data_IF_230946365824
#
_entry.id   IF_230946365824
#
_cell.length_a   1.000
_cell.length_b   1.000
_cell.length_c   1.000
_cell.angle_alpha   90.00
_cell.angle_beta   90.00
_cell.angle_gamma   90.00
#
_symmetry.space_group_name_H-M   'P 1'
#
loop_
_entity.id
_entity.type
_entity.pdbx_description
1 polymer ?
#
# COMPACT_ATOMS: atom_id res chain seq x y z
N UNK A 1 7.82 -59.14 27.14
CA UNK A 1 7.06 -57.98 27.90
C UNK A 1 7.63 -56.46 28.13
N UNK A 2 8.33 -56.47 28.55
CA UNK A 2 8.79 -54.41 28.84
C UNK A 2 8.55 -53.71 27.97
N UNK A 3 9.02 -54.43 26.42
CA UNK A 3 8.73 -53.19 24.91
C UNK A 3 7.71 -53.10 24.74
N UNK A 4 6.36 -53.78 24.80
CA UNK A 4 5.48 -53.82 24.35
C UNK A 4 4.83 -52.89 25.11
N UNK A 5 5.03 -52.74 26.15
CA UNK A 5 4.13 -51.56 26.45
C UNK A 5 5.01 -49.55 26.51
N UNK A 6 5.95 -50.18 25.98
CA UNK A 6 7.34 -49.01 25.33
C UNK A 6 6.56 -48.82 24.13
N UNK A 7 6.15 -49.53 23.15
CA UNK A 7 6.47 -48.19 22.14
C UNK A 7 4.57 -48.37 21.78
N UNK A 8 3.66 -48.75 22.21
CA UNK A 8 2.16 -48.65 22.72
C UNK A 8 2.29 -47.05 23.41
N UNK A 9 3.14 -47.02 24.50
CA UNK A 9 3.00 -45.94 24.93
C UNK A 9 3.36 -44.97 24.38
N UNK A 10 4.22 -45.22 23.32
CA UNK A 10 4.87 -44.19 22.77
C UNK A 10 4.20 -43.72 21.86
N UNK A 11 2.88 -44.37 20.88
CA UNK A 11 2.27 -43.83 19.74
C UNK A 11 0.56 -43.37 20.82
N UNK A 12 0.73 -43.70 21.77
CA UNK A 12 -0.34 -43.12 22.60
C UNK A 12 -0.11 -41.78 23.56
N UNK A 13 1.00 -41.98 23.96
CA UNK A 13 1.77 -40.13 24.42
C UNK A 13 1.76 -39.49 22.85
N UNK A 14 2.25 -39.76 22.37
CA UNK A 14 2.05 -38.83 20.68
C UNK A 14 1.15 -38.12 20.67
N UNK A 15 -0.51 -39.24 20.27
CA UNK A 15 -1.26 -38.84 19.99
C UNK A 15 -1.91 -38.32 20.82
N UNK A 16 -1.45 -38.06 22.46
CA UNK A 16 -2.13 -37.20 23.58
C UNK A 16 -0.95 -35.99 23.45
N UNK A 17 -0.08 -35.80 23.20
CA UNK A 17 0.84 -34.69 23.10
C UNK A 17 0.34 -33.40 22.13
N UNK A 18 -0.49 -34.25 20.60
CA UNK A 18 -1.21 -33.46 20.28
C UNK A 18 -2.70 -33.01 20.46
N UNK A 19 -3.48 -33.81 21.70
CA UNK A 19 -4.72 -33.91 21.58
C UNK A 19 -5.23 -32.07 22.53
N UNK A 20 -4.54 -31.21 22.66
CA UNK A 20 -5.07 -30.15 24.04
C UNK A 20 -5.08 -29.35 23.21
N UNK A 21 -5.76 -29.63 21.95
CA UNK A 21 -6.99 -28.50 21.02
C UNK A 21 -7.55 -29.29 20.35
N UNK A 22 -8.11 -30.68 20.28
CA UNK A 22 -8.85 -31.41 18.97
C UNK A 22 -10.18 -30.51 18.93
N UNK A 23 -10.85 -29.16 19.14
CA UNK A 23 -11.64 -28.43 19.15
C UNK A 23 -11.62 -28.58 16.99
N UNK A 24 -12.43 -29.22 16.64
CA UNK A 24 -12.01 -29.20 15.16
C UNK A 24 -12.97 -27.74 14.77
N UNK A 25 -11.89 -26.64 14.50
CA UNK A 25 -11.91 -25.58 13.40
C UNK A 25 -12.94 -25.60 12.50
N UNK A 26 -13.83 -25.56 12.35
CA UNK A 26 -14.94 -25.47 11.33
C UNK A 26 -14.60 -25.06 10.09
N UNK A 27 -13.81 -23.80 10.26
CA UNK A 27 -13.06 -23.58 8.92
C UNK A 27 -11.62 -24.23 8.17
N UNK A 28 -11.05 -25.51 8.78
CA UNK A 28 -10.25 -26.14 8.33
C UNK A 28 -10.52 -26.83 7.02
N UNK A 29 -9.47 -27.10 6.05
CA UNK A 29 -10.42 -27.30 5.03
C UNK A 29 -10.54 -29.69 5.33
N UNK A 30 -11.34 -29.94 4.53
CA UNK A 30 -10.62 -31.47 3.71
C UNK A 30 -10.25 -32.21 3.12
N UNK A 31 -9.08 -33.00 2.94
CA UNK A 31 -8.49 -33.85 2.01
C UNK A 31 -8.61 -34.89 1.42
N UNK A 32 -8.41 -35.08 -0.32
CA UNK A 32 -8.15 -36.35 -0.31
C UNK A 32 -6.69 -36.55 -1.00
N UNK A 33 -6.12 -37.78 -0.54
CA UNK A 33 -4.44 -37.71 -0.85
C UNK A 33 -4.43 -39.00 -1.68
N UNK A 34 -3.61 -38.91 -2.68
CA UNK A 34 -2.92 -39.95 -3.26
C UNK A 34 -1.71 -40.02 -3.46
N UNK A 35 -0.88 -41.29 -3.17
CA UNK A 35 0.38 -41.66 -3.06
C UNK A 35 0.66 -42.86 -3.82
N UNK A 36 1.83 -42.55 -4.27
CA UNK A 36 2.33 -43.66 -4.69
C UNK A 36 4.11 -43.49 -4.61
N UNK A 37 4.76 -44.97 -4.34
CA UNK A 37 6.18 -45.46 -3.65
C UNK A 37 6.68 -46.57 -3.68
N UNK A 38 7.41 -47.02 -3.21
CA UNK A 38 7.91 -48.05 -3.10
C UNK A 38 8.05 -48.48 -1.87
N UNK A 39 8.04 -49.83 -1.48
CA UNK A 39 8.42 -50.76 0.12
C UNK A 39 9.70 -51.40 0.17
N UNK A 40 10.30 -50.81 0.75
CA UNK A 40 11.79 -52.21 1.02
C UNK A 40 10.85 -53.07 2.19
N UNK A 41 11.04 -54.26 1.86
CA UNK A 41 10.80 -55.12 2.76
C UNK A 41 11.82 -56.07 2.66
N UNK A 42 11.96 -56.68 4.08
CA UNK A 42 13.23 -56.46 5.18
C UNK A 42 13.99 -57.98 3.97
N UNK A 43 15.07 -58.46 4.01
CA UNK A 43 16.15 -58.83 2.91
C UNK A 43 15.70 -60.16 3.78
N UNK A 44 15.07 -61.17 4.37
CA UNK A 44 14.56 -62.10 4.82
C UNK A 44 13.39 -62.52 3.73
N UNK A 45 12.85 -61.41 3.45
CA UNK A 45 11.43 -61.78 2.21
C UNK A 45 11.90 -61.91 0.90
N UNK A 46 12.11 -62.81 0.28
CA UNK A 46 12.44 -63.15 -1.24
C UNK A 46 11.69 -62.31 -2.24
N UNK A 47 11.50 -60.99 -2.19
CA UNK A 47 10.70 -60.44 -3.21
C UNK A 47 12.05 -59.42 -3.90
N UNK A 48 11.25 -59.22 -5.30
CA UNK A 48 12.14 -58.65 -6.11
C UNK A 48 12.22 -57.16 -5.90
N UNK A 49 13.50 -56.47 -6.33
CA UNK A 49 13.69 -55.10 -6.09
C UNK A 49 12.84 -54.01 -7.01
N UNK A 50 11.83 -53.63 -6.34
CA UNK A 50 11.25 -52.75 -7.28
C UNK A 50 9.96 -52.41 -7.29
N UNK A 51 8.97 -53.19 -5.88
CA UNK A 51 7.68 -53.68 -5.73
C UNK A 51 6.53 -51.70 -5.51
N UNK A 52 5.71 -51.60 -6.06
CA UNK A 52 4.88 -50.47 -6.22
C UNK A 52 4.10 -50.37 -5.08
N UNK A 53 4.08 -50.02 -4.52
CA UNK A 53 3.01 -49.48 -3.41
C UNK A 53 2.41 -47.96 -3.78
N UNK A 54 1.02 -47.86 -3.45
CA UNK A 54 -0.14 -46.52 -3.23
C UNK A 54 -1.19 -46.73 -2.52
N UNK A 55 -1.40 -45.39 -2.28
CA UNK A 55 -2.64 -45.09 -0.83
C UNK A 55 -3.55 -44.10 -1.43
N UNK A 56 -4.49 -44.51 -1.30
CA UNK A 56 -5.78 -43.23 -0.92
C UNK A 56 -5.79 -43.13 0.27
N UNK A 57 -6.17 -41.93 0.86
CA UNK A 57 -6.44 -41.35 1.84
C UNK A 57 -8.00 -40.16 1.50
N UNK A 58 -8.46 -39.88 2.76
CA UNK A 58 -9.45 -39.05 3.05
C UNK A 58 -9.19 -38.47 4.86
N UNK A 59 -9.02 -37.29 4.84
CA UNK A 59 -8.40 -36.56 6.19
C UNK A 59 -9.49 -34.97 6.38
N UNK A 60 -8.94 -34.78 7.35
CA UNK A 60 -8.94 -33.12 8.17
C UNK A 60 -7.77 -33.22 8.60
N UNK A 61 -7.91 -31.19 8.55
CA UNK A 61 -6.85 -30.45 9.39
C UNK A 61 -7.43 -30.46 10.75
N UNK A 62 -7.05 -30.42 11.95
CA UNK A 62 -7.21 -29.75 13.03
C UNK A 62 -6.47 -28.73 13.65
N UNK A 63 -7.16 -27.77 13.47
CA UNK A 63 -6.10 -26.45 13.55
C UNK A 63 -5.23 -26.29 12.77
N UNK A 64 -3.46 -25.79 13.12
CA UNK A 64 -2.81 -24.96 11.50
C UNK A 64 -2.01 -26.41 11.66
N UNK A 65 -1.57 -27.62 12.56
CA UNK A 65 -0.27 -28.05 12.66
C UNK A 65 -0.84 -29.91 12.99
N UNK A 66 -2.18 -30.12 13.36
CA UNK A 66 -2.65 -31.59 13.00
C UNK A 66 -3.26 -31.74 12.19
N UNK A 67 -3.29 -33.15 11.26
CA UNK A 67 -4.28 -33.96 10.04
C UNK A 67 -4.71 -35.34 10.81
N UNK A 68 -5.86 -36.03 11.22
CA UNK A 68 -6.09 -37.42 10.70
C UNK A 68 -6.60 -37.62 9.47
N UNK A 69 -6.14 -39.09 9.34
CA UNK A 69 -6.77 -39.23 7.55
C UNK A 69 -7.15 -40.91 7.82
N UNK A 70 -7.91 -41.34 7.44
CA UNK A 70 -8.38 -42.69 6.81
C UNK A 70 -7.73 -42.74 5.66
N UNK A 71 -6.81 -44.18 5.69
CA UNK A 71 -5.76 -44.42 4.39
C UNK A 71 -5.98 -45.78 3.93
N UNK A 72 -6.20 -46.25 3.22
CA UNK A 72 -6.26 -47.51 2.16
C UNK A 72 -5.14 -47.45 1.39
N UNK A 73 -3.90 -48.84 1.37
CA UNK A 73 -2.67 -48.69 0.75
C UNK A 73 -2.68 -49.89 0.54
N UNK A 74 -2.36 -50.34 -0.58
CA UNK A 74 -1.73 -51.66 -1.31
C UNK A 74 -0.57 -51.83 -1.68
N UNK A 75 0.11 -52.63 -1.29
CA UNK A 75 1.33 -52.99 -2.31
C UNK A 75 0.86 -54.71 -3.00
N UNK A 76 1.63 -54.94 -4.53
CA UNK A 76 1.70 -55.93 -5.06
C UNK A 76 2.99 -55.96 -5.46
N UNK A 77 3.61 -56.94 -5.19
CA UNK A 77 4.87 -57.77 -5.79
C UNK A 77 4.75 -59.29 -6.13
N UNK A 78 5.89 -60.02 -6.27
CA UNK A 78 6.11 -61.40 -6.95
C UNK A 78 7.30 -62.07 -6.22
N UNK A 79 6.61 -63.03 -5.48
CA UNK A 79 7.39 -64.15 -4.37
C UNK A 79 8.42 -64.67 -5.37
N UNK A 80 9.55 -64.97 -4.54
CA UNK A 80 11.05 -66.22 -5.75
C UNK A 80 10.82 -67.11 -5.01
N UNK A 81 11.15 -67.90 -5.99
CA UNK A 81 10.91 -69.33 -5.70
C UNK A 81 9.52 -69.87 -5.77
N UNK A 82 8.50 -69.17 -6.16
CA UNK A 82 7.16 -70.16 -5.90
C UNK A 82 6.89 -71.48 -6.25
N UNK A 83 7.86 -71.84 -7.41
CA UNK A 83 8.17 -73.37 -7.68
C UNK A 83 8.37 -74.71 -6.70
N UNK A 84 9.33 -73.73 -5.75
CA UNK A 84 10.06 -74.67 -4.94
C UNK A 84 9.36 -74.65 -3.63
N UNK A 85 8.45 -73.37 -3.32
CA UNK A 85 7.77 -73.82 -2.04
C UNK A 85 6.52 -74.21 -2.48
N UNK A 86 5.93 -73.79 -3.30
CA UNK A 86 4.32 -74.44 -3.67
C UNK A 86 4.66 -75.18 -5.58
N UNK A 87 4.86 -76.43 -5.07
CA UNK A 87 4.70 -77.14 -6.40
C UNK A 87 3.17 -77.30 -7.06
N UNK A 88 3.01 -76.34 -8.22
CA UNK A 88 2.10 -76.45 -9.04
C UNK A 88 1.31 -75.33 -8.61
N UNK A 89 1.73 -74.43 -7.80
CA UNK A 89 1.18 -72.84 -7.91
C UNK A 89 1.17 -72.52 -9.74
N UNK A 90 -0.29 -72.05 -10.07
CA UNK A 90 -0.38 -70.94 -11.40
C UNK A 90 0.05 -69.35 -11.30
N UNK A 91 0.32 -69.30 -10.04
CA UNK A 91 0.47 -67.70 -9.91
C UNK A 91 1.35 -67.53 -8.84
N UNK A 92 2.25 -66.89 -8.76
CA UNK A 92 3.13 -66.02 -7.89
C UNK A 92 2.99 -64.86 -7.29
N UNK A 93 1.69 -64.36 -7.39
CA UNK A 93 1.54 -62.42 -6.54
C UNK A 93 1.53 -62.78 -5.54
N UNK A 94 2.10 -62.01 -4.21
CA UNK A 94 1.63 -61.39 -3.11
C UNK A 94 1.21 -60.23 -3.29
N UNK A 95 0.13 -60.17 -2.21
CA UNK A 95 -0.13 -58.64 -1.46
C UNK A 95 -0.55 -58.11 -0.37
N UNK A 96 -0.11 -57.25 0.07
CA UNK A 96 -0.10 -56.83 1.18
C UNK A 96 -1.24 -55.42 1.06
N UNK A 97 -2.36 -55.41 2.30
CA UNK A 97 -3.19 -54.16 2.08
C UNK A 97 -3.66 -53.63 3.38
N UNK A 98 -3.46 -52.64 3.43
CA UNK A 98 -3.64 -51.70 4.51
C UNK A 98 -4.56 -50.81 4.86
N UNK A 99 -5.62 -50.89 5.70
CA UNK A 99 -6.34 -49.85 6.03
C UNK A 99 -6.42 -49.25 7.89
N UNK A 100 -6.09 -47.91 7.74
CA UNK A 100 -5.93 -47.30 8.92
C UNK A 100 -5.80 -46.05 9.09
N UNK A 101 -5.87 -45.54 10.46
CA UNK A 101 -5.64 -43.86 10.63
C UNK A 101 -4.49 -43.34 10.60
N UNK A 102 -4.26 -42.71 10.50
CA UNK A 102 -2.90 -41.96 10.41
C UNK A 102 -3.32 -40.29 10.75
N UNK A 103 -2.56 -40.05 11.87
CA UNK A 103 -2.28 -38.92 12.74
C UNK A 103 -0.85 -38.31 12.21
N UNK A 104 -0.78 -36.98 11.42
CA UNK A 104 0.34 -35.89 11.25
C UNK A 104 0.57 -34.75 12.11
N UNK A 105 1.26 -34.56 12.51
CA UNK A 105 2.26 -33.37 13.15
C UNK A 105 2.98 -32.65 12.40
N UNK A 106 2.89 -31.14 11.65
CA UNK A 106 3.36 -30.61 10.93
C UNK A 106 3.89 -29.15 12.35
N UNK A 107 5.20 -29.41 11.54
CA UNK A 107 6.07 -28.18 12.27
C UNK A 107 6.39 -27.05 11.76
N UNK A 108 6.20 -25.80 12.38
CA UNK A 108 6.59 -24.69 11.66
C UNK A 108 5.28 -24.41 10.96
N UNK A 109 5.41 -23.18 10.42
CA UNK A 109 4.68 -22.21 9.19
C UNK A 109 5.34 -21.97 7.61
N UNK A 110 6.55 -22.59 7.62
CA UNK A 110 7.67 -22.03 6.24
C UNK A 110 6.04 -22.70 4.95
N UNK A 111 6.61 -22.52 4.19
CA UNK A 111 6.25 -23.31 2.61
C UNK A 111 6.33 -24.66 2.39
N UNK A 112 7.83 -25.25 2.98
CA UNK A 112 7.73 -26.40 3.24
C UNK A 112 7.78 -26.83 4.91
N UNK A 113 6.73 -27.84 4.91
CA UNK A 113 6.68 -28.09 6.20
C UNK A 113 7.08 -29.57 6.80
N UNK A 114 8.29 -29.47 7.76
CA UNK A 114 8.21 -30.88 8.13
C UNK A 114 7.47 -31.51 8.85
N UNK A 115 7.13 -32.71 9.06
CA UNK A 115 5.87 -33.70 9.99
C UNK A 115 6.44 -35.13 10.23
N UNK A 116 5.73 -35.26 11.52
CA UNK A 116 5.74 -36.72 11.96
C UNK A 116 4.23 -37.17 12.00
N UNK A 117 4.34 -38.24 10.85
CA UNK A 117 2.89 -39.51 11.42
C UNK A 117 2.96 -40.43 12.23
N UNK A 118 1.81 -41.09 12.65
CA UNK A 118 1.89 -41.79 14.08
C UNK A 118 0.02 -42.92 13.32
N UNK A 119 0.35 -43.90 13.25
CA UNK A 119 -0.70 -44.98 12.49
C UNK A 119 -1.18 -45.87 12.72
N UNK A 120 -2.11 -46.57 13.18
CA UNK A 120 -2.71 -47.37 13.21
C UNK A 120 -3.63 -48.40 12.44
N UNK A 121 -3.56 -49.53 11.90
CA UNK A 121 -4.31 -49.90 10.89
C UNK A 121 -4.23 -51.64 11.06
N UNK A 122 -5.47 -51.99 10.02
CA UNK A 122 -5.78 -53.29 10.06
C UNK A 122 -4.89 -54.00 9.14
N UNK A 123 -3.93 -54.78 8.51
CA UNK A 123 -3.56 -55.08 6.98
C UNK A 123 -3.47 -56.67 7.12
N UNK A 124 -3.97 -56.46 6.27
CA UNK A 124 -4.29 -57.92 4.99
C UNK A 124 -3.47 -58.46 4.29
N UNK A 125 -2.55 -59.30 4.56
CA UNK A 125 -1.34 -60.09 3.35
C UNK A 125 -2.56 -61.58 3.04
N UNK A 126 -2.32 -61.56 1.83
CA UNK A 126 -1.80 -63.15 0.57
C UNK A 126 -1.48 -62.82 -0.22
N UNK A 127 -0.44 -64.33 0.15
CA UNK A 127 0.18 -65.06 -0.77
C UNK A 127 -0.48 -66.25 -1.11
N UNK A 128 0.38 -66.93 -2.30
CA UNK A 128 -0.34 -68.14 -2.87
C UNK A 128 -0.06 -69.27 -1.25
N UNK A 129 0.84 -68.80 -0.02
CA UNK A 129 1.09 -70.25 1.09
C UNK A 129 0.30 -69.59 2.16
N UNK A 130 -0.29 -68.08 2.63
CA UNK A 130 -0.68 -68.30 3.73
C UNK A 130 -1.81 -66.89 2.96
N UNK A 131 -3.03 -66.61 3.43
CA UNK A 131 -3.52 -65.70 4.00
C UNK A 131 -3.76 -65.00 5.35
N UNK A 132 -4.07 -63.96 5.54
CA UNK A 132 -4.30 -63.54 7.37
C UNK A 132 -4.30 -62.13 6.86
N UNK A 133 -4.87 -62.01 8.56
CA UNK A 133 -5.04 -60.52 8.87
C UNK A 133 -4.23 -59.61 10.09
N UNK A 134 -3.93 -58.97 10.35
CA UNK A 134 -2.93 -58.36 11.87
C UNK A 134 -3.59 -57.02 12.08
N UNK A 135 -2.97 -56.52 13.07
CA UNK A 135 -2.81 -54.84 13.44
C UNK A 135 -1.44 -54.43 12.86
N UNK A 136 -1.38 -53.61 12.28
CA UNK A 136 -0.36 -53.15 12.12
C UNK A 136 0.20 -51.18 12.63
N UNK A 137 0.92 -51.10 13.11
CA UNK A 137 0.95 -49.55 13.93
C UNK A 137 2.33 -49.05 12.79
N UNK A 138 2.36 -47.62 12.31
CA UNK A 138 3.07 -47.26 11.87
C UNK A 138 3.61 -45.76 12.28
N UNK A 139 4.75 -45.59 12.42
CA UNK A 139 5.44 -44.04 12.51
C UNK A 139 6.46 -43.48 11.05
N UNK A 140 6.22 -42.44 10.87
CA UNK A 140 6.85 -42.15 9.81
C UNK A 140 7.41 -40.75 9.87
N UNK A 141 7.81 -40.01 9.20
CA UNK A 141 8.39 -38.67 8.98
C UNK A 141 8.30 -38.32 7.85
N UNK A 142 7.74 -36.77 7.15
CA UNK A 142 7.91 -36.33 5.94
C UNK A 142 8.22 -35.20 5.89
N UNK A 143 8.40 -34.15 4.67
CA UNK A 143 8.21 -33.12 4.44
C UNK A 143 6.57 -32.88 3.36
N UNK A 144 6.45 -31.40 3.57
CA UNK A 144 4.56 -31.31 2.99
C UNK A 144 4.72 -29.95 2.69
N UNK A 145 4.59 -29.69 1.30
CA UNK A 145 5.09 -28.36 0.56
C UNK A 145 3.28 -28.04 0.31
N UNK A 146 2.82 -26.70 0.03
CA UNK A 146 1.73 -26.29 -1.01
C UNK A 146 2.28 -26.19 -1.84
N UNK A 147 1.25 -26.55 -2.97
CA UNK A 147 1.90 -26.25 -4.28
C UNK A 147 0.54 -24.82 -5.10
N UNK A 148 -0.29 -25.11 -4.80
CA UNK A 148 -1.50 -23.76 -4.97
C UNK A 148 -2.67 -23.65 -3.70
N UNK A 149 -3.76 -23.23 -4.08
CA UNK A 149 -4.69 -23.07 -2.82
C UNK A 149 -5.07 -24.48 -2.69
N UNK A 150 -5.59 -25.41 -3.56
CA UNK A 150 -6.25 -26.35 -3.78
C UNK A 150 -5.47 -27.54 -3.58
N UNK A 151 -3.95 -27.56 -3.76
CA UNK A 151 -3.13 -28.30 -4.03
C UNK A 151 -1.71 -28.80 -3.17
N UNK A 152 -1.39 -29.96 -2.72
CA UNK A 152 -0.10 -29.86 -1.83
C UNK A 152 0.54 -31.40 -1.89
N UNK A 153 1.71 -31.32 -1.89
CA UNK A 153 2.51 -32.71 -2.32
C UNK A 153 3.14 -32.84 -1.08
N UNK A 154 3.64 -34.46 -0.70
CA UNK A 154 3.88 -34.81 0.55
C UNK A 154 5.10 -35.83 0.23
N UNK A 155 6.33 -36.12 0.30
CA UNK A 155 7.31 -36.74 0.68
C UNK A 155 7.37 -37.39 1.62
N UNK A 156 7.14 -38.86 2.34
CA UNK A 156 7.01 -39.24 3.51
C UNK A 156 7.98 -40.56 3.55
N UNK A 157 8.49 -40.99 4.60
CA UNK A 157 9.50 -42.19 4.80
C UNK A 157 7.84 -42.55 5.90
N UNK A 158 7.81 -43.99 5.67
CA UNK A 158 6.83 -44.55 6.68
C UNK A 158 7.42 -45.91 7.41
N UNK A 159 8.20 -46.18 8.44
CA UNK A 159 8.10 -47.29 9.20
C UNK A 159 6.91 -48.17 9.60
N UNK A 160 6.69 -49.18 9.20
CA UNK A 160 5.73 -49.96 9.35
C UNK A 160 6.00 -51.16 10.29
N UNK A 161 4.88 -51.70 11.18
CA UNK A 161 5.38 -53.46 12.12
C UNK A 161 4.01 -53.58 12.32
N UNK A 162 3.88 -55.00 11.79
CA UNK A 162 2.71 -55.58 12.20
C UNK A 162 2.79 -56.81 13.19
N UNK A 163 2.01 -56.98 14.43
CA UNK A 163 1.81 -57.99 15.07
C UNK A 163 0.77 -59.14 14.54
N UNK A 164 1.49 -59.98 13.64
CA UNK A 164 1.16 -60.84 13.05
C UNK A 164 1.68 -62.39 14.37
N UNK A 165 0.96 -62.84 15.02
CA UNK A 165 1.61 -64.35 15.35
C UNK A 165 1.49 -65.65 14.92
N UNK A 166 1.05 -65.83 13.77
CA UNK A 166 1.06 -67.07 13.32
C UNK A 166 1.78 -67.81 12.01
N UNK A 167 2.37 -66.61 11.69
CA UNK A 167 3.18 -66.93 10.61
C UNK A 167 4.78 -66.92 10.06
N UNK A 168 4.87 -68.53 10.62
CA UNK A 168 6.66 -69.05 10.56
C UNK A 168 7.30 -68.83 12.03
N UNK A 169 7.78 -70.07 12.31
CA UNK A 169 8.55 -70.60 13.49
C UNK A 169 9.93 -69.50 13.54
N UNK A 170 10.19 -69.11 13.89
CA UNK A 170 11.47 -67.86 14.53
C UNK A 170 11.66 -66.46 14.11
N UNK A 171 10.68 -65.71 13.53
CA UNK A 171 10.53 -64.64 13.78
C UNK A 171 9.63 -63.76 13.96
N UNK A 172 9.83 -62.68 14.75
CA UNK A 172 8.25 -62.19 15.66
C UNK A 172 7.68 -60.80 15.50
N UNK A 173 8.17 -60.23 14.26
CA UNK A 173 8.30 -59.21 13.79
C UNK A 173 8.61 -58.92 12.64
N UNK A 174 7.48 -58.50 11.67
CA UNK A 174 7.93 -56.96 10.25
C UNK A 174 8.18 -56.06 9.75
N UNK A 175 9.40 -55.57 9.55
CA UNK A 175 9.76 -54.22 9.54
C UNK A 175 9.61 -53.68 7.82
N UNK A 176 8.58 -52.98 7.65
CA UNK A 176 8.16 -52.47 6.10
C UNK A 176 8.80 -51.02 6.48
N UNK A 177 9.81 -50.45 5.09
CA UNK A 177 10.00 -49.18 4.70
C UNK A 177 9.63 -49.21 3.69
N UNK A 178 8.48 -47.34 3.82
CA UNK A 178 7.84 -47.37 3.04
C UNK A 178 8.47 -45.77 2.53
N UNK A 179 8.25 -45.39 1.20
CA UNK A 179 8.86 -44.36 0.76
C UNK A 179 8.02 -43.48 -0.46
N UNK A 180 7.57 -42.87 -0.14
CA UNK A 180 6.81 -42.15 -1.05
C UNK A 180 6.10 -40.97 -0.89
N UNK A 181 5.54 -40.65 -2.44
CA UNK A 181 5.60 -38.82 -3.09
C UNK A 181 4.14 -39.37 -3.18
N UNK A 182 3.32 -37.90 -2.68
CA UNK A 182 2.07 -38.36 -3.42
C UNK A 182 1.15 -36.68 -3.34
N UNK A 183 0.43 -36.43 -3.95
CA UNK A 183 -0.57 -35.40 -3.81
C UNK A 183 -1.65 -34.67 -3.08
N UNK A 184 -1.82 -34.16 -2.70
CA UNK A 184 -3.00 -34.05 -1.35
C UNK A 184 -4.61 -33.03 -2.42
N UNK A 185 -5.38 -33.33 -2.52
CA UNK A 185 -6.84 -32.02 -2.80
C UNK A 185 -6.98 -31.76 -1.66
N UNK A 186 -7.27 -30.50 -1.62
CA UNK A 186 -7.78 -29.62 -0.15
C UNK A 186 -9.16 -29.03 -0.82
N UNK A 187 -10.06 -29.16 0.00
CA UNK A 187 -11.44 -28.81 -1.05
C UNK A 187 -12.42 -28.71 1.02
N UNK A 188 -13.47 -27.35 0.80
CA UNK A 188 -14.08 -27.12 2.03
C UNK A 188 -13.09 -26.24 2.66
N UNK A 189 -13.56 -25.65 4.04
CA UNK A 189 -12.76 -24.90 4.77
C UNK A 189 -13.31 -23.03 4.38
N UNK A 190 -12.83 -21.94 5.41
CA UNK A 190 -13.09 -20.70 4.47
C UNK A 190 -12.23 -20.51 3.81
N UNK A 191 -12.40 -19.67 2.79
CA UNK A 191 -11.23 -19.01 1.99
C UNK A 191 -10.65 -18.19 2.76
N UNK A 192 -8.99 -17.99 2.95
CA UNK A 192 -7.97 -17.13 3.33
C UNK A 192 -8.63 -15.88 3.17
N UNK A 193 -9.38 -15.18 3.88
CA UNK A 193 -9.44 -13.51 4.04
C UNK A 193 -8.97 -13.06 2.86
N UNK A 194 -9.58 -12.03 1.89
CA UNK A 194 -8.49 -11.61 1.13
C UNK A 194 -7.31 -11.01 1.64
N UNK A 195 -6.07 -10.85 1.07
CA UNK A 195 -5.56 -10.20 1.99
C UNK A 195 -5.60 -8.03 2.25
N UNK A 196 -5.35 -8.08 3.16
CA UNK A 196 -6.01 -6.67 3.64
C UNK A 196 -5.33 -5.50 2.58
N UNK A 197 -6.00 -4.75 2.28
CA UNK A 197 -5.27 -3.96 1.14
C UNK A 197 -3.82 -3.49 1.65
N UNK A 198 -3.43 -3.28 0.62
CA UNK A 198 -1.89 -2.41 0.93
C UNK A 198 -2.07 -1.29 1.27
N UNK A 199 -1.65 -1.60 3.06
CA UNK A 199 -1.56 -0.29 3.87
C UNK A 199 -1.30 0.82 3.01
N UNK A 200 -2.61 2.17 2.95
CA UNK A 200 -2.25 3.12 2.09
C UNK A 200 -0.89 3.73 2.48
N UNK A 201 -0.15 4.35 1.52
CA UNK A 201 0.97 4.64 1.99
C UNK A 201 0.74 5.73 3.08
N UNK A 202 1.66 5.78 4.54
CA UNK A 202 1.49 6.31 5.64
C UNK A 202 1.74 8.28 5.13
N UNK A 203 0.50 8.93 5.31
CA UNK A 203 0.78 10.35 4.56
C UNK A 203 2.00 10.92 5.37
N UNK A 204 2.99 11.61 4.43
CA UNK A 204 4.14 12.51 4.64
C UNK A 204 3.41 13.40 5.98
N UNK A 205 4.30 13.41 6.98
CA UNK A 205 4.26 14.50 8.40
C UNK A 205 3.79 15.82 7.71
N UNK A 206 2.59 16.47 8.17
CA UNK A 206 2.37 17.58 7.90
C UNK A 206 3.88 18.72 7.84
N UNK A 207 3.58 19.49 6.86
CA UNK A 207 5.08 20.13 6.48
C UNK A 207 5.45 21.07 7.41
N UNK A 208 6.36 21.49 8.04
CA UNK A 208 6.82 22.57 9.11
C UNK A 208 5.52 23.82 8.84
N UNK A 209 5.36 24.53 10.21
CA UNK A 209 4.49 25.61 10.09
C UNK A 209 5.47 26.72 9.05
N UNK A 210 5.12 27.34 7.94
CA UNK A 210 5.63 28.24 7.57
C UNK A 210 4.85 29.47 7.89
N UNK A 211 4.83 29.88 8.75
CA UNK A 211 4.69 31.37 9.04
C UNK A 211 4.81 32.83 8.74
N UNK A 212 3.84 33.51 8.70
CA UNK A 212 4.70 35.14 8.39
C UNK A 212 5.02 35.86 9.54
N UNK A 213 6.16 36.30 9.83
CA UNK A 213 6.80 36.83 10.58
C UNK A 213 6.86 38.09 10.81
N UNK A 214 6.82 39.04 9.23
CA UNK A 214 6.76 40.42 10.05
C UNK A 214 4.95 40.94 9.28
N UNK A 215 4.37 40.28 9.04
CA UNK A 215 3.17 40.32 8.61
C UNK A 215 2.42 40.70 7.31
N UNK A 216 3.31 40.66 6.19
CA UNK A 216 3.41 41.85 5.19
C UNK A 216 2.18 40.78 4.54
N UNK A 217 1.52 39.69 4.52
CA UNK A 217 0.72 38.96 4.04
C UNK A 217 1.82 37.65 3.12
N UNK A 218 3.21 37.52 3.19
CA UNK A 218 4.23 36.34 2.44
C UNK A 218 4.71 35.82 2.90
N UNK A 219 4.20 34.18 3.51
CA UNK A 219 4.89 33.43 4.25
C UNK A 219 6.17 33.31 3.59
N UNK A 220 7.24 33.20 4.78
CA UNK A 220 8.50 33.10 4.98
C UNK A 220 8.97 32.23 4.25
N UNK A 221 8.63 31.47 3.50
CA UNK A 221 9.53 30.60 2.29
C UNK A 221 9.45 31.21 1.04
N UNK A 222 8.45 32.49 1.05
CA UNK A 222 8.10 32.78 -0.38
C UNK A 222 8.49 34.49 0.04
N UNK A 223 8.59 34.86 1.53
CA UNK A 223 9.26 36.01 1.38
C UNK A 223 10.89 36.26 1.36
N UNK A 224 11.05 36.97 0.17
CA UNK A 224 12.55 37.66 -0.05
C UNK A 224 13.04 38.87 0.97
N UNK A 225 12.44 39.64 1.53
CA UNK A 225 12.21 40.93 2.17
C UNK A 225 11.47 40.85 3.61
N UNK A 226 12.33 39.82 4.61
CA UNK A 226 11.47 39.21 5.58
C UNK A 226 11.36 40.47 7.30
N UNK A 227 11.68 41.62 6.78
CA UNK A 227 11.66 42.54 7.73
C UNK A 227 10.77 43.68 6.84
N UNK A 228 9.89 43.63 6.31
CA UNK A 228 9.14 44.95 5.63
C UNK A 228 8.13 45.60 6.53
N UNK A 229 7.95 46.72 6.59
CA UNK A 229 7.70 47.69 7.57
C UNK A 229 6.09 47.52 7.55
N UNK A 230 5.41 47.76 9.09
CA UNK A 230 3.96 47.06 9.12
C UNK A 230 3.24 48.24 8.11
N UNK A 231 2.53 47.23 6.83
CA UNK A 231 1.33 47.99 6.44
C UNK A 231 2.43 48.75 5.21
N UNK A 232 3.42 48.41 4.83
CA UNK A 232 3.77 48.66 3.99
C UNK A 232 2.93 47.76 2.72
N UNK A 233 2.96 48.22 1.35
CA UNK A 233 1.80 47.42 0.69
C UNK A 233 3.29 46.56 -0.65
N UNK A 234 3.49 45.39 -0.62
CA UNK A 234 4.31 44.28 -0.62
C UNK A 234 4.14 43.64 -1.67
N UNK A 235 4.92 43.31 -2.69
CA UNK A 235 4.87 42.78 -4.42
C UNK A 235 4.18 41.51 -3.77
N UNK A 236 4.55 40.51 -4.89
CA UNK A 236 4.54 38.41 -4.51
C UNK A 236 5.60 37.74 -3.75
N UNK A 237 6.66 38.62 -3.66
CA UNK A 237 7.73 38.47 -3.05
C UNK A 237 7.91 38.98 -2.10
N UNK A 238 7.17 39.59 -1.27
CA UNK A 238 7.17 40.49 0.24
C UNK A 238 8.06 41.79 0.14
N UNK A 239 8.37 41.95 -0.77
CA UNK A 239 9.01 43.31 -0.67
C UNK A 239 8.23 44.85 -1.09
N UNK A 240 8.60 45.69 -0.55
CA UNK A 240 8.15 47.00 -0.58
C UNK A 240 8.06 47.88 -2.11
N UNK A 241 6.74 47.72 -2.66
CA UNK A 241 6.19 48.74 -4.24
C UNK A 241 5.88 50.01 -3.91
N UNK A 242 6.53 50.98 -4.46
CA UNK A 242 6.29 52.06 -4.76
C UNK A 242 4.48 52.16 -5.65
N UNK A 243 3.70 52.24 -4.84
CA UNK A 243 2.24 52.30 -5.74
C UNK A 243 2.07 53.51 -6.42
N UNK A 244 2.08 53.80 -7.47
CA UNK A 244 1.32 54.42 -8.28
C UNK A 244 -0.12 54.55 -8.41
N UNK A 245 -0.83 54.83 -7.91
CA UNK A 245 -2.46 54.27 -8.46
C UNK A 245 -2.57 55.41 -9.50
N UNK A 246 -2.59 55.11 -10.93
CA UNK A 246 -3.08 55.71 -11.48
C UNK A 246 -4.86 55.96 -11.66
N UNK A 247 -5.26 57.31 -10.88
CA UNK A 247 -6.63 57.69 -11.44
C UNK A 247 -6.89 57.74 -13.05
N UNK A 248 -7.29 56.52 -14.11
CA UNK A 248 -7.81 56.86 -14.39
C UNK A 248 -9.01 58.13 -15.01
N UNK A 249 -8.66 58.66 -15.34
CA UNK A 249 -10.19 59.58 -15.68
C UNK A 249 -10.28 60.97 -15.22
N UNK A 250 -9.55 61.78 -14.95
CA UNK A 250 -9.36 63.34 -14.29
C UNK A 250 -8.78 63.42 -16.27
N UNK A 251 -9.95 63.77 -16.65
CA UNK A 251 -9.16 64.49 -18.15
C UNK A 251 -9.99 65.97 -17.36
N UNK A 252 -9.43 67.28 -18.82
CA UNK A 252 -9.48 68.84 -18.99
C UNK A 252 -9.39 68.49 -20.22
N UNK A 253 -10.51 69.69 -20.70
CA UNK A 253 -10.96 70.42 -21.61
C UNK A 253 -9.54 70.80 -22.10
N UNK A 254 -9.36 70.97 -23.08
CA UNK A 254 -8.25 71.75 -24.13
C UNK A 254 -7.91 73.43 -23.62
N UNK A 255 -7.16 73.63 -22.86
CA UNK A 255 -6.64 74.56 -22.67
C UNK A 255 -7.28 75.70 -21.19
N UNK A 256 -8.10 74.48 -20.65
CA UNK A 256 -8.70 74.53 -18.92
C UNK A 256 -7.98 73.80 -17.95
N UNK A 257 -8.36 74.31 -16.82
CA UNK A 257 -7.88 73.60 -15.32
C UNK A 257 -8.92 73.36 -14.59
N UNK A 258 -9.83 73.77 -15.28
CA UNK A 258 -11.42 73.54 -14.24
C UNK A 258 -11.60 72.22 -14.08
N UNK A 259 -12.14 71.57 -13.01
CA UNK A 259 -12.75 70.09 -12.54
C UNK A 259 -13.93 70.25 -13.42
N UNK A 260 -14.31 68.99 -13.84
CA UNK A 260 -15.83 68.58 -14.37
C UNK A 260 -16.29 67.88 -13.26
N UNK A 261 -17.89 67.68 -13.78
CA UNK A 261 -18.35 67.08 -12.61
C UNK A 261 -18.06 65.78 -12.66
N UNK A 262 -18.08 64.85 -13.75
CA UNK A 262 -17.62 63.63 -13.71
C UNK A 262 -15.91 62.96 -12.76
N UNK A 263 -14.83 63.92 -12.72
CA UNK A 263 -14.05 63.90 -12.54
C UNK A 263 -14.02 64.42 -10.66
N UNK A 264 -15.04 65.26 -10.60
CA UNK A 264 -15.51 65.09 -8.89
C UNK A 264 -15.43 64.14 -8.44
N UNK A 265 -16.59 63.34 -9.18
CA UNK A 265 -16.87 61.87 -8.45
C UNK A 265 -15.62 60.95 -8.03
N UNK A 266 -14.86 60.65 -9.02
CA UNK A 266 -13.53 60.09 -8.71
C UNK A 266 -12.81 60.68 -7.78
N UNK A 267 -12.73 62.15 -8.02
CA UNK A 267 -11.82 62.71 -6.66
C UNK A 267 -12.79 62.84 -5.09
N UNK A 268 -14.41 62.40 -5.22
CA UNK A 268 -14.63 62.46 -4.14
C UNK A 268 -14.43 60.72 -3.64
N UNK A 269 -13.98 60.02 -4.51
CA UNK A 269 -13.84 58.30 -3.82
C UNK A 269 -12.36 58.53 -3.55
N UNK A 270 -11.41 59.29 -4.29
CA UNK A 270 -10.07 59.08 -4.01
C UNK A 270 -9.89 59.99 -2.70
N UNK A 271 -10.65 61.27 -2.43
CA UNK A 271 -10.85 61.59 -0.75
C UNK A 271 -11.14 61.16 0.09
N UNK A 272 -12.15 59.92 0.05
CA UNK A 272 -12.77 58.66 1.11
C UNK A 272 -11.05 57.99 0.78
N UNK A 273 -10.38 57.47 0.03
CA UNK A 273 -9.32 56.41 0.49
C UNK A 273 -8.62 57.24 1.15
N UNK A 274 -8.14 58.51 0.55
CA UNK A 274 -6.65 59.43 1.12
C UNK A 274 -7.17 59.31 2.76
N UNK A 275 -8.86 59.98 3.62
CA UNK A 275 -9.05 59.49 4.93
C UNK A 275 -8.86 58.01 4.96
N UNK A 276 -8.93 57.41 4.60
CA UNK A 276 -8.51 56.07 5.75
C UNK A 276 -7.17 55.64 5.34
N UNK A 277 -6.59 56.25 4.99
CA UNK A 277 -4.95 55.80 5.18
C UNK A 277 -4.23 57.34 5.18
N UNK A 278 -4.27 57.73 6.60
CA UNK A 278 -3.22 58.56 7.24
C UNK A 278 -2.18 59.38 6.78
N UNK A 279 -1.65 58.03 6.78
CA UNK A 279 -0.30 58.15 6.69
C UNK A 279 0.40 58.07 5.04
N UNK A 280 -0.74 57.94 4.19
CA UNK A 280 0.00 58.24 2.38
C UNK A 280 0.06 59.26 2.24
N UNK A 281 1.38 59.97 1.51
CA UNK A 281 1.38 61.15 1.06
C UNK A 281 1.55 61.05 -0.66
N UNK A 282 0.99 62.07 -1.13
CA UNK A 282 0.44 61.69 -2.83
C UNK A 282 1.09 63.19 -3.03
N UNK A 283 1.71 62.97 -4.18
CA UNK A 283 1.88 63.46 -5.25
C UNK A 283 0.80 63.87 -6.78
N UNK A 284 0.64 64.96 -6.94
CA UNK A 284 -0.86 65.44 -7.90
C UNK A 284 0.06 65.56 -9.39
N UNK A 285 0.50 65.16 -10.21
CA UNK A 285 1.26 64.77 -11.20
C UNK A 285 0.31 65.56 -12.59
N UNK A 286 0.71 66.76 -12.62
CA UNK A 286 -0.89 67.29 -14.23
C UNK A 286 0.48 67.02 -15.53
N UNK A 287 -0.61 66.77 -16.65
CA UNK A 287 0.05 66.70 -18.02
C UNK A 287 -0.44 67.67 -19.00
N UNK A 288 0.08 67.77 -20.07
CA UNK A 288 -0.55 68.31 -21.34
C UNK A 288 -0.11 67.54 -22.44
N UNK A 289 -1.24 67.84 -23.89
CA UNK A 289 -0.73 67.44 -25.08
C UNK A 289 0.44 68.33 -25.14
N UNK A 290 1.07 68.19 -27.08
CA UNK A 290 2.08 68.91 -27.35
C UNK A 290 1.61 70.19 -27.79
N UNK A 291 0.21 70.72 -27.53
CA UNK A 291 0.16 71.80 -28.40
C UNK A 291 -0.15 73.41 -27.24
N UNK A 292 1.03 73.91 -27.66
CA UNK A 292 1.72 75.21 -27.50
C UNK A 292 3.06 75.17 -26.98
N UNK A 293 3.72 76.21 -26.21
CA UNK A 293 4.70 76.28 -26.14
C UNK A 293 5.18 75.34 -24.76
N UNK A 294 6.11 74.75 -24.97
CA UNK A 294 6.91 74.10 -23.36
C UNK A 294 6.70 75.01 -21.88
N UNK A 295 6.88 76.36 -22.02
CA UNK A 295 6.74 77.11 -20.85
C UNK A 295 5.38 77.18 -20.78
N UNK A 296 4.28 77.62 -21.68
CA UNK A 296 3.24 77.64 -21.52
C UNK A 296 2.20 76.08 -20.58
N UNK A 297 2.46 74.81 -21.02
CA UNK A 297 2.59 73.96 -20.99
C UNK A 297 2.63 73.51 -19.70
N UNK A 298 3.76 73.45 -19.20
CA UNK A 298 4.46 73.53 -17.86
C UNK A 298 3.39 74.21 -16.97
N UNK A 299 3.40 75.83 -17.01
CA UNK A 299 2.15 76.16 -16.23
C UNK A 299 0.89 75.59 -16.23
N UNK A 300 0.39 75.17 -17.53
CA UNK A 300 -1.06 74.68 -17.62
C UNK A 300 -1.24 73.43 -16.96
N UNK A 301 -0.19 72.26 -16.84
CA UNK A 301 0.00 71.60 -16.12
C UNK A 301 0.35 71.68 -14.90
N UNK A 302 0.69 72.69 -13.90
CA UNK A 302 0.81 73.36 -12.44
C UNK A 302 -0.36 73.52 -12.13
N UNK A 303 -1.16 74.43 -12.75
CA UNK A 303 -2.64 75.08 -12.23
C UNK A 303 -3.42 73.40 -12.28
N UNK A 304 -3.63 72.20 -12.80
CA UNK A 304 -4.48 71.52 -13.41
C UNK A 304 -3.86 70.66 -11.73
N UNK A 305 -2.92 70.24 -11.56
CA UNK A 305 -2.31 69.52 -10.13
C UNK A 305 -3.16 70.62 -8.99
N UNK A 306 -2.98 71.57 -9.13
CA UNK A 306 -3.24 72.44 -8.35
C UNK A 306 -4.74 72.13 -7.74
N UNK A 307 -5.40 72.86 -9.13
CA UNK A 307 -7.12 72.05 -9.08
C UNK A 307 -6.74 71.08 -8.18
N UNK A 308 -6.41 69.80 -8.86
CA UNK A 308 -6.94 68.56 -8.18
C UNK A 308 -6.64 68.36 -6.24
N UNK A 309 -5.46 69.04 -6.28
CA UNK A 309 -4.78 68.47 -4.85
C UNK A 309 -5.71 69.93 -4.08
N UNK A 310 -6.12 71.10 -4.41
CA UNK A 310 -7.12 72.06 -4.19
C UNK A 310 -8.34 71.89 -3.63
N UNK A 311 -8.99 70.56 -4.63
CA UNK A 311 -10.12 69.88 -4.57
C UNK A 311 -10.08 68.89 -2.93
N UNK A 312 -8.89 68.09 -3.01
CA UNK A 312 -8.89 67.16 -2.02
C UNK A 312 -8.82 67.40 -0.90
N UNK A 313 -7.87 68.69 -0.75
CA UNK A 313 -8.07 68.99 0.51
C UNK A 313 -9.45 69.42 0.67
N UNK A 314 -10.35 70.91 0.38
CA UNK A 314 -11.71 70.72 0.95
C UNK A 314 -12.51 69.56 0.69
N UNK A 315 -11.73 68.41 0.35
CA UNK A 315 -12.82 67.30 1.15
C UNK A 315 -11.93 66.50 2.65
N UNK A 316 -11.53 67.21 2.91
CA UNK A 316 -10.78 66.85 4.56
C UNK A 316 -9.25 66.26 4.39
N UNK A 317 -8.44 65.73 2.97
CA UNK A 317 -7.17 65.56 3.03
C UNK A 317 -6.32 67.04 3.80
N UNK A 318 -5.13 66.46 4.45
CA UNK A 318 -4.33 67.19 4.66
C UNK A 318 -3.53 67.92 3.54
N UNK A 319 -2.98 68.69 3.58
CA UNK A 319 -2.54 69.64 2.50
C UNK A 319 -1.46 69.29 3.09
N UNK A 320 -0.47 69.13 3.79
CA UNK A 320 0.96 68.69 4.06
C UNK A 320 1.14 67.17 3.69
N UNK A 321 -0.16 66.49 3.38
CA UNK A 321 0.29 65.02 2.59
C UNK A 321 0.41 65.22 0.81
N UNK A 322 -0.40 66.56 0.36
CA UNK A 322 0.11 66.41 -1.15
C UNK A 322 0.85 67.88 -1.54
N UNK A 323 1.27 67.15 -2.97
CA UNK A 323 1.84 67.47 -3.07
C UNK A 323 1.37 68.24 -4.87
N UNK A 324 1.82 68.85 -5.48
CA UNK A 324 1.29 69.70 -7.03
C UNK A 324 2.46 69.73 -7.62
N UNK A 325 2.59 69.22 -8.63
CA UNK A 325 3.91 69.18 -9.97
C UNK A 325 3.68 69.10 -11.25
N UNK A 326 3.45 69.71 -11.95
CA UNK A 326 3.39 69.83 -13.30
C UNK A 326 4.52 69.77 -14.22
N UNK A 327 4.07 68.61 -14.97
CA UNK A 327 5.40 68.12 -16.30
C UNK A 327 5.25 68.25 -17.46
N UNK A 328 4.04 69.08 -17.88
CA UNK A 328 3.76 69.87 -19.19
C UNK A 328 3.83 68.61 -20.05
N UNK A 329 4.08 68.69 -21.48
CA UNK A 329 4.23 67.71 -22.35
C UNK A 329 4.77 66.36 -22.03
N UNK A 330 6.07 66.45 -21.30
CA UNK A 330 7.49 65.80 -20.89
C UNK A 330 7.46 64.19 -20.18
N UNK A 331 6.01 63.96 -20.03
CA UNK A 331 5.58 62.58 -19.99
C UNK A 331 4.17 61.74 -20.54
N UNK A 332 4.32 61.76 -22.01
CA UNK A 332 3.47 60.94 -23.00
C UNK A 332 2.90 60.04 -22.42
N UNK A 333 1.63 59.60 -22.34
CA UNK A 333 1.14 58.06 -22.45
C UNK A 333 0.49 57.91 -23.65
N UNK A 334 0.29 58.50 -24.32
CA UNK A 334 -0.19 58.02 -25.76
C UNK A 334 0.73 59.41 -27.05
N UNK A 335 -0.02 58.33 -28.29
CA UNK A 335 0.21 59.25 -29.44
C UNK A 335 -0.21 61.23 -29.60
N UNK A 336 0.89 61.75 -29.64
CA UNK A 336 0.13 63.46 -29.37
C UNK A 336 -0.20 63.93 -31.18
N UNK A 337 0.02 63.33 -31.74
CA UNK A 337 -0.41 62.96 -33.49
C UNK A 337 -1.87 63.07 -33.88
N UNK A 338 -2.64 62.02 -32.60
CA UNK A 338 -3.85 62.24 -33.20
C UNK A 338 -5.02 62.76 -31.91
N UNK A 339 -5.96 62.91 -32.03
CA UNK A 339 -6.59 63.78 -31.31
C UNK A 339 -7.15 63.04 -30.17
N UNK A 340 -7.10 61.42 -29.99
CA UNK A 340 -7.66 60.68 -29.22
C UNK A 340 -6.23 60.92 -28.38
N UNK A 341 -5.46 60.47 -28.85
CA UNK A 341 -3.80 60.53 -27.95
C UNK A 341 -3.50 61.80 -27.59
N UNK A 342 -3.84 62.93 -27.86
CA UNK A 342 -3.30 63.85 -27.14
C UNK A 342 -4.68 64.36 -26.05
N UNK A 343 -6.00 63.89 -25.98
CA UNK A 343 -7.05 63.91 -25.12
C UNK A 343 -6.74 62.94 -23.60
N UNK A 344 -6.09 61.10 -24.27
CA UNK A 344 -4.92 60.83 -23.06
C UNK A 344 -4.02 61.50 -22.26
N UNK A 345 -3.02 62.08 -23.04
CA UNK A 345 -2.07 63.12 -22.39
C UNK A 345 -2.63 63.89 -21.83
N UNK A 346 -4.05 64.61 -21.92
CA UNK A 346 -4.13 66.14 -21.32
C UNK A 346 -5.01 65.48 -19.97
N UNK A 347 -4.01 64.87 -18.81
CA UNK A 347 -4.40 63.99 -17.83
C UNK A 347 -3.81 64.59 -16.01
N UNK A 348 -4.70 64.16 -15.27
CA UNK A 348 -3.98 63.84 -14.24
C UNK A 348 -3.40 62.62 -13.39
N UNK A 349 -2.52 62.23 -12.79
CA UNK A 349 -2.10 61.32 -12.24
C UNK A 349 -1.97 61.53 -10.48
N UNK A 350 -2.50 60.98 -9.93
CA UNK A 350 -1.29 60.61 -8.24
C UNK A 350 -0.82 59.90 -7.83
N UNK A 351 0.58 60.45 -7.79
CA UNK A 351 1.60 59.51 -7.18
C UNK A 351 1.97 59.16 -5.74
N UNK A 352 2.10 57.95 -5.30
CA UNK A 352 2.42 57.69 -3.81
C UNK A 352 3.59 58.37 -3.66
N UNK A 353 4.17 59.20 -2.48
CA UNK A 353 5.40 59.82 -2.61
C UNK A 353 6.67 59.30 -1.48
N UNK A 354 5.43 58.66 -0.53
CA UNK A 354 6.52 58.07 0.73
C UNK A 354 5.25 57.45 1.81
N UNK A 355 5.55 56.51 2.81
CA UNK A 355 4.37 56.19 4.01
C UNK A 355 5.84 55.56 5.04
#
# INVERSE_FOLDING_TARGET
MKTRNLVLSLAAASLALGAGNLAADADQPYHVSGQFGSVNLDNDRDTRTNDVWWSVGFGRFFGNNFSLDLEYDQFSGTFRGTQAAAPGATYDQWKLSNTGLMGRYYFGQSKVRPYLAVGVGSQKHRSVLDEGRAISASFGLGLAGQLTKHFSARAQALYRTDWDDNSQFQQQRYNDLILSVGLNFDFGGKDAPPPPPPAAPVAPPPPPPNPDLDGDGVLNERDKCPNTRPGAVVDLDGCEVEAVIELEGIHFDFDKATLKPEAMVVLNEAAALLSKHDRVVVEVAGHTDSRGSESYNQGLSERRANAVKNYLTSKGVKASRLSARGYGESRPVASNDTDAGRAENRRVEMIILDR
#
